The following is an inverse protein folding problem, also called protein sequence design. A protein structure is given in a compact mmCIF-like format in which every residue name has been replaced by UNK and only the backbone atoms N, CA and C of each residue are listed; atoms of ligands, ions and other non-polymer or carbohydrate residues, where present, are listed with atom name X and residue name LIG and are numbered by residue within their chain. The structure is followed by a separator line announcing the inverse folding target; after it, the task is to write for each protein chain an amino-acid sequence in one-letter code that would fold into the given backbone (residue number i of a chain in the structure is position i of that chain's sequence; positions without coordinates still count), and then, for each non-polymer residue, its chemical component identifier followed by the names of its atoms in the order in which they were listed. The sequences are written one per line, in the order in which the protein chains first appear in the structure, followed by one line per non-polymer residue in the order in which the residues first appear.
data_IF_868638347461
#
_entry.id   IF_868638347461
#
_cell.length_a   1.000
_cell.length_b   1.000
_cell.length_c   1.000
_cell.angle_alpha   90.00
_cell.angle_beta   90.00
_cell.angle_gamma   90.00
#
_symmetry.space_group_name_H-M   'P 1'
#
loop_
_entity.id
_entity.type
_entity.pdbx_description
1 polymer ?
#
# COMPACT_ATOMS: atom_id res chain seq x y z
N UNK A 1 -7.90 -49.91 -4.58
CA UNK A 1 -8.21 -49.23 -6.00
C UNK A 1 -8.80 -47.87 -5.86
N UNK A 2 -8.01 -46.90 -6.04
CA UNK A 2 -8.74 -45.42 -6.10
C UNK A 2 -9.64 -45.59 -7.44
N UNK A 3 -10.99 -45.42 -7.17
CA UNK A 3 -11.95 -45.04 -8.47
C UNK A 3 -11.06 -43.96 -9.33
N UNK A 4 -11.15 -44.12 -10.62
CA UNK A 4 -10.54 -43.66 -11.13
C UNK A 4 -11.09 -41.93 -11.95
N UNK A 5 -12.84 -42.63 -11.31
CA UNK A 5 -13.40 -40.99 -10.91
C UNK A 5 -13.02 -40.29 -10.18
N UNK A 6 -12.84 -40.35 -8.92
CA UNK A 6 -12.14 -39.84 -7.72
C UNK A 6 -11.22 -38.69 -7.72
N UNK A 7 -10.14 -39.96 -8.36
CA UNK A 7 -8.58 -38.86 -9.09
C UNK A 7 -9.19 -38.09 -10.39
N UNK A 8 -9.96 -37.94 -11.04
CA UNK A 8 -10.52 -37.39 -12.17
C UNK A 8 -11.22 -35.81 -11.58
N UNK A 9 -12.09 -36.21 -10.41
CA UNK A 9 -13.29 -35.10 -10.04
C UNK A 9 -11.65 -34.34 -9.17
N UNK A 10 -10.42 -34.62 -8.45
CA UNK A 10 -9.67 -34.53 -7.54
C UNK A 10 -8.83 -33.29 -8.85
N UNK A 11 -8.84 -33.61 -9.86
CA UNK A 11 -7.75 -32.89 -10.94
C UNK A 11 -8.55 -32.01 -11.38
N UNK A 12 -9.61 -32.09 -11.58
CA UNK A 12 -10.67 -30.70 -12.01
C UNK A 12 -10.91 -30.14 -11.36
N UNK A 13 -10.87 -30.01 -9.87
CA UNK A 13 -10.87 -28.76 -9.09
C UNK A 13 -9.96 -28.06 -8.58
N UNK A 14 -8.54 -28.85 -8.91
CA UNK A 14 -7.09 -27.91 -8.82
C UNK A 14 -6.91 -27.03 -10.12
N UNK A 15 -7.57 -27.33 -11.17
CA UNK A 15 -7.04 -26.09 -12.62
C UNK A 15 -7.83 -24.46 -12.11
N UNK A 16 -8.99 -24.72 -11.33
CA UNK A 16 -9.98 -23.16 -10.78
C UNK A 16 -8.48 -22.65 -9.99
N UNK A 17 -7.42 -22.14 -10.73
CA UNK A 17 -6.56 -20.73 -10.15
C UNK A 17 -7.62 -19.63 -10.44
N UNK A 18 -8.11 -19.27 -9.26
CA UNK A 18 -9.02 -17.83 -9.48
C UNK A 18 -7.61 -16.85 -9.82
N UNK A 19 -8.04 -16.58 -11.49
CA UNK A 19 -6.87 -15.47 -11.78
C UNK A 19 -7.67 -14.50 -11.38
N UNK A 20 -6.63 -13.88 -10.63
CA UNK A 20 -7.14 -12.12 -10.07
C UNK A 20 -6.45 -11.46 -11.45
N UNK A 21 -7.85 -10.97 -11.50
CA UNK A 21 -7.91 -10.18 -12.79
C UNK A 21 -7.85 -8.93 -12.66
N UNK A 22 -6.45 -8.85 -12.59
CA UNK A 22 -6.07 -6.74 -12.17
C UNK A 22 -6.53 -6.46 -13.81
N UNK A 23 -7.45 -4.96 -13.91
CA UNK A 23 -8.03 -5.15 -14.90
C UNK A 23 -6.87 -3.57 -15.44
N UNK A 24 -6.34 -3.33 -14.50
CA UNK A 24 -5.33 -1.85 -14.51
C UNK A 24 -3.62 -2.57 -13.39
N UNK A 25 -2.95 -2.29 -14.17
CA UNK A 25 -1.43 -2.11 -13.44
C UNK A 25 -0.50 -0.75 -13.53
N UNK A 26 -0.28 -0.60 -12.45
CA UNK A 26 0.14 1.14 -12.70
C UNK A 26 1.59 1.09 -11.51
N UNK A 27 2.26 1.11 -12.33
CA UNK A 27 3.66 0.83 -11.93
C UNK A 27 4.57 2.46 -11.67
N UNK A 28 5.19 3.00 -11.15
CA UNK A 28 5.20 2.34 -9.45
C UNK A 28 3.68 2.65 -8.93
N UNK A 29 3.29 2.34 -7.93
CA UNK A 29 2.46 2.32 -6.53
C UNK A 29 2.79 3.44 -5.74
N UNK A 30 3.75 4.13 -5.72
CA UNK A 30 4.51 5.12 -5.36
C UNK A 30 5.33 6.02 -5.85
N UNK A 31 4.75 7.50 -5.88
CA UNK A 31 5.97 8.32 -6.22
C UNK A 31 6.52 9.08 -5.22
N UNK A 32 7.88 9.05 -5.02
CA UNK A 32 8.77 10.14 -4.41
C UNK A 32 9.53 11.04 -5.41
N UNK A 33 9.16 12.25 -5.55
CA UNK A 33 10.21 12.85 -6.00
C UNK A 33 11.75 13.52 -4.58
N UNK A 34 12.82 13.41 -5.33
CA UNK A 34 13.87 13.97 -4.39
C UNK A 34 14.22 15.21 -5.44
N UNK A 35 14.85 16.10 -3.86
CA UNK A 35 14.62 17.84 -4.24
C UNK A 35 15.76 17.80 -6.11
N UNK A 36 16.24 17.23 -6.28
CA UNK A 36 16.24 17.60 -8.03
C UNK A 36 15.65 17.01 -8.88
N UNK A 37 14.50 15.97 -8.57
CA UNK A 37 13.79 15.69 -9.35
C UNK A 37 12.59 16.68 -9.67
N UNK A 38 12.13 17.19 -10.94
CA UNK A 38 10.88 17.97 -11.46
C UNK A 38 10.23 17.01 -12.43
N UNK A 39 10.25 15.76 -12.92
CA UNK A 39 9.12 15.61 -13.06
C UNK A 39 9.05 13.62 -12.58
N UNK A 40 8.75 12.98 -12.86
CA UNK A 40 7.95 11.70 -12.41
C UNK A 40 6.91 10.99 -13.85
N UNK A 41 7.50 9.82 -14.12
CA UNK A 41 6.64 9.13 -15.19
C UNK A 41 5.72 7.58 -14.38
N UNK A 42 4.74 8.02 -14.31
CA UNK A 42 3.65 6.49 -13.82
C UNK A 42 2.94 6.15 -14.92
N UNK A 43 3.55 4.67 -15.52
CA UNK A 43 2.60 3.86 -16.79
C UNK A 43 1.84 3.35 -16.11
N UNK A 44 0.58 2.85 -16.92
CA UNK A 44 -0.46 2.20 -16.34
C UNK A 44 -0.71 1.47 -18.03
N UNK A 45 -0.89 -0.19 -17.92
CA UNK A 45 -1.15 -0.63 -18.63
C UNK A 45 -2.70 -1.26 -18.54
N UNK A 46 -3.49 -1.65 -19.48
CA UNK A 46 -4.91 -1.56 -19.35
C UNK A 46 -4.56 -3.88 -19.12
N UNK A 47 -4.79 -4.41 -18.61
CA UNK A 47 -4.57 -5.80 -18.15
C UNK A 47 -5.85 -6.99 -18.76
N UNK A 48 -6.92 -5.44 -18.87
CA UNK A 48 -8.34 -6.52 -19.58
C UNK A 48 -8.25 -6.88 -20.43
N UNK A 49 -9.21 -7.45 -20.95
CA UNK A 49 -9.80 -7.58 -22.83
C UNK A 49 -10.34 -6.94 -23.10
N UNK A 50 -11.03 -6.00 -22.50
CA UNK A 50 -11.40 -4.73 -23.15
C UNK A 50 -11.19 -3.67 -23.30
N UNK A 51 -11.28 -2.70 -24.10
CA UNK A 51 -10.82 -1.24 -23.77
C UNK A 51 -11.65 -0.34 -22.76
N UNK A 52 -10.95 0.38 -21.84
CA UNK A 52 -11.08 1.33 -20.77
C UNK A 52 -10.52 2.60 -20.87
N UNK A 53 -10.90 3.58 -20.35
CA UNK A 53 -11.02 5.15 -20.42
C UNK A 53 -10.37 5.21 -18.78
N UNK A 54 -9.51 5.87 -18.75
CA UNK A 54 -9.36 6.42 -16.74
C UNK A 54 -9.43 8.19 -17.35
N UNK A 55 -9.81 8.56 -16.63
CA UNK A 55 -9.55 9.79 -16.34
C UNK A 55 -8.33 9.92 -14.78
N UNK A 56 -7.41 11.10 -15.09
CA UNK A 56 -6.03 11.03 -14.22
C UNK A 56 -6.40 12.54 -13.59
N UNK A 57 -6.63 12.23 -12.09
CA UNK A 57 -6.70 13.53 -11.44
C UNK A 57 -6.18 13.41 -9.79
N UNK A 58 -6.04 14.65 -9.63
CA UNK A 58 -5.76 14.66 -8.17
C UNK A 58 -6.70 14.56 -6.60
N UNK A 59 -6.24 13.77 -5.95
CA UNK A 59 -7.07 13.26 -4.64
C UNK A 59 -6.60 13.51 -3.40
N UNK A 60 -7.06 14.73 -2.84
CA UNK A 60 -6.36 15.22 -1.57
C UNK A 60 -6.90 14.03 -0.55
N UNK A 61 -6.27 13.52 0.51
CA UNK A 61 -6.37 12.09 1.57
C UNK A 61 -5.49 12.63 2.72
N UNK A 62 -6.31 12.15 3.76
CA UNK A 62 -5.65 12.09 4.99
C UNK A 62 -5.11 10.93 5.71
N UNK A 63 -4.37 10.39 5.98
CA UNK A 63 -3.99 9.29 6.58
C UNK A 63 -4.48 8.76 7.62
N UNK A 64 -5.18 7.79 8.32
CA UNK A 64 -5.92 7.80 9.10
C UNK A 64 -4.71 6.56 10.63
N UNK A 65 -4.72 6.76 11.91
CA UNK A 65 -4.14 6.05 12.87
C UNK A 65 -4.00 4.59 12.25
N UNK A 66 -5.14 3.78 12.46
CA UNK A 66 -5.42 2.56 12.22
C UNK A 66 -5.72 2.15 10.86
N UNK A 67 -4.37 2.82 9.75
CA UNK A 67 -4.62 2.85 8.64
C UNK A 67 -5.57 3.07 7.73
N UNK A 68 -5.96 3.44 6.02
CA UNK A 68 -6.46 3.67 5.24
C UNK A 68 -6.21 5.52 5.26
N UNK A 69 -7.40 6.10 4.79
CA UNK A 69 -7.36 7.47 4.72
C UNK A 69 -8.88 7.87 4.34
N UNK A 70 -8.80 9.34 5.21
CA UNK A 70 -10.01 10.12 4.87
C UNK A 70 -9.77 10.83 3.55
N UNK A 71 -10.56 11.05 2.60
CA UNK A 71 -10.59 12.06 1.44
C UNK A 71 -10.97 13.04 2.05
N UNK A 72 -10.23 14.36 1.49
CA UNK A 72 -10.37 15.73 1.85
C UNK A 72 -11.36 16.18 0.52
N UNK A 73 -12.05 17.18 0.74
CA UNK A 73 -12.88 18.41 0.01
C UNK A 73 -12.01 19.35 -0.59
N UNK A 74 -10.90 19.64 0.46
CA UNK A 74 -10.30 20.76 -0.17
C UNK A 74 -8.90 20.20 0.20
N UNK A 75 -7.78 21.29 -1.00
CA UNK A 75 -6.33 21.35 -0.89
C UNK A 75 -6.14 21.83 0.41
N UNK A 76 -4.97 21.35 1.33
CA UNK A 76 -4.36 21.70 2.44
C UNK A 76 -2.59 22.69 2.25
N UNK A 77 -2.66 22.33 3.38
CA UNK A 77 -1.09 23.67 3.24
C UNK A 77 0.07 22.31 2.67
N UNK A 78 -0.27 21.18 3.20
CA UNK A 78 0.82 20.31 2.32
C UNK A 78 0.32 19.17 1.15
N UNK A 79 -0.70 19.78 0.87
CA UNK A 79 -0.73 19.62 -0.65
C UNK A 79 -0.24 19.75 -1.62
N UNK A 80 0.08 18.62 -2.15
CA UNK A 80 1.08 18.44 -3.79
C UNK A 80 0.19 19.31 -4.61
N UNK A 81 -0.51 18.84 -4.49
CA UNK A 81 -1.38 19.26 -5.96
C UNK A 81 -1.56 20.41 -6.82
N UNK A 82 -1.44 21.66 -5.86
CA UNK A 82 -1.06 23.13 -6.47
C UNK A 82 -0.13 23.26 -7.35
N UNK A 83 0.84 22.64 -6.83
CA UNK A 83 2.11 22.74 -7.09
C UNK A 83 2.91 21.94 -8.48
N UNK A 84 1.79 21.28 -8.84
CA UNK A 84 2.02 19.59 -10.13
C UNK A 84 1.18 20.34 -11.21
N UNK A 85 1.62 19.40 -12.53
CA UNK A 85 1.04 19.54 -13.72
C UNK A 85 1.17 17.79 -14.15
N UNK A 86 0.20 17.61 -14.52
CA UNK A 86 -0.72 16.44 -15.22
C UNK A 86 -0.54 16.30 -16.47
N UNK A 87 0.01 15.23 -17.51
CA UNK A 87 -0.15 14.97 -18.93
C UNK A 87 0.00 13.90 -18.68
N UNK A 88 -1.02 12.73 -19.65
CA UNK A 88 -2.19 13.33 -20.44
C UNK A 88 -3.33 13.23 -18.97
N UNK A 89 -4.48 14.32 -19.06
CA UNK A 89 -5.66 14.41 -17.71
C UNK A 89 -6.51 12.93 -17.89
N UNK A 90 -6.53 12.82 -19.18
CA UNK A 90 -7.62 11.68 -19.54
C UNK A 90 -6.56 10.02 -20.22
N UNK A 91 -6.65 9.11 -20.48
CA UNK A 91 -6.06 8.10 -21.32
C UNK A 91 -7.02 7.19 -21.73
N UNK A 92 -7.24 6.42 -22.68
CA UNK A 92 -8.20 5.63 -23.52
C UNK A 92 -7.17 4.62 -24.02
N UNK A 93 -7.44 3.01 -23.36
CA UNK A 93 -6.31 1.73 -23.58
C UNK A 93 -7.06 0.83 -23.79
N UNK A 94 -6.67 0.51 -25.40
CA UNK A 94 -7.04 -0.80 -25.84
C UNK A 94 -6.74 -1.91 -24.65
N UNK A 95 -6.88 -3.31 -24.94
CA UNK A 95 -6.47 -4.50 -24.10
C UNK A 95 -4.78 -4.06 -24.16
N UNK A 96 -4.26 -4.41 -23.28
CA UNK A 96 -2.42 -4.78 -23.28
C UNK A 96 -2.34 -3.36 -23.08
N UNK A 97 -2.86 -2.31 -23.96
CA UNK A 97 -2.08 -0.98 -24.20
C UNK A 97 -1.63 -0.42 -23.07
N UNK A 98 -0.25 0.23 -22.92
CA UNK A 98 0.44 1.19 -22.28
C UNK A 98 0.41 2.56 -22.34
N UNK A 99 0.22 3.14 -21.52
CA UNK A 99 0.63 4.80 -21.25
C UNK A 99 0.89 5.33 -20.61
N UNK A 100 2.08 6.44 -20.62
CA UNK A 100 2.65 7.34 -19.76
C UNK A 100 1.93 8.15 -18.99
N UNK A 101 1.82 8.54 -17.69
CA UNK A 101 1.47 9.88 -17.16
C UNK A 101 2.76 10.09 -16.23
N UNK A 102 2.81 11.81 -17.32
CA UNK A 102 3.96 12.57 -16.52
C UNK A 102 3.31 13.12 -15.63
N UNK A 103 4.01 13.30 -14.76
CA UNK A 103 3.64 14.67 -13.27
C UNK A 103 5.38 15.18 -13.14
N UNK A 104 4.77 16.70 -13.19
CA UNK A 104 5.93 17.75 -13.03
C UNK A 104 5.44 18.54 -11.95
N UNK A 105 6.45 18.83 -11.52
CA UNK A 105 6.79 20.13 -10.27
C UNK A 105 6.67 21.39 -10.48
N UNK A 106 6.30 22.17 -10.25
CA UNK A 106 6.49 23.92 -10.61
C UNK A 106 6.46 24.19 -9.09
N UNK A 107 7.30 24.54 -8.52
CA UNK A 107 7.64 24.64 -6.79
C UNK A 107 7.30 26.71 -7.10
N UNK A 108 6.56 26.58 -5.68
CA UNK A 108 7.06 28.05 -5.51
C UNK A 108 7.48 28.87 -5.29
N UNK A 109 8.10 30.21 -5.44
CA UNK A 109 9.38 30.82 -4.73
C UNK A 109 8.77 30.45 -3.24
N UNK A 110 9.87 30.28 -2.41
CA UNK A 110 9.90 30.27 -0.73
C UNK A 110 9.18 29.38 -0.11
N UNK A 111 8.75 28.15 -0.80
CA UNK A 111 8.25 27.13 -0.73
C UNK A 111 8.84 26.75 1.06
N UNK A 112 8.00 26.26 2.07
CA UNK A 112 8.40 25.81 3.35
C UNK A 112 8.96 24.57 3.23
N UNK A 113 10.27 24.51 4.15
CA UNK A 113 10.77 23.26 4.58
C UNK A 113 9.67 22.10 4.77
N UNK A 114 9.64 21.04 4.23
CA UNK A 114 8.41 20.10 4.74
C UNK A 114 8.17 18.95 3.75
N UNK A 115 6.69 18.10 4.11
CA UNK A 115 7.07 16.66 3.26
C UNK A 115 5.47 17.79 2.57
N UNK A 116 4.97 17.34 0.88
CA UNK A 116 3.92 17.68 0.48
C UNK A 116 3.35 16.24 0.02
N UNK A 117 2.35 15.84 -0.03
CA UNK A 117 1.44 14.74 -0.47
C UNK A 117 0.20 15.41 -0.99
N UNK A 118 0.09 14.52 -1.92
CA UNK A 118 -1.39 14.21 -2.87
C UNK A 118 -1.44 12.84 -3.53
N UNK A 119 -2.82 12.40 -3.65
CA UNK A 119 -2.59 10.98 -4.02
C UNK A 119 -3.35 11.08 -5.87
N UNK A 120 -2.74 10.62 -6.74
CA UNK A 120 -2.67 10.48 -8.06
C UNK A 120 -4.02 9.26 -8.00
N UNK A 121 -5.31 9.55 -8.97
CA UNK A 121 -6.44 9.01 -8.99
C UNK A 121 -6.35 8.84 -9.97
N UNK A 122 -6.50 7.60 -10.77
CA UNK A 122 -7.02 6.77 -12.22
C UNK A 122 -8.43 6.19 -11.94
N UNK A 123 -9.15 7.52 -12.37
CA UNK A 123 -10.81 6.97 -12.22
C UNK A 123 -10.97 6.38 -13.38
N UNK A 124 -11.50 4.96 -13.17
CA UNK A 124 -12.27 4.36 -14.32
C UNK A 124 -13.68 5.18 -14.64
N UNK A 125 -13.79 5.35 -16.07
CA UNK A 125 -15.47 6.12 -16.62
C UNK A 125 -15.84 4.39 -17.10
N UNK A 126 -16.95 5.13 -16.75
CA UNK A 126 -17.76 3.60 -17.50
C UNK A 126 -17.59 3.26 -18.75
N UNK A 127 -17.67 2.00 -19.58
CA UNK A 127 -17.92 2.17 -21.17
C UNK A 127 -19.57 1.77 -21.29
N UNK A 128 -19.80 2.74 -22.36
CA UNK A 128 -21.24 2.70 -23.12
C UNK A 128 -21.46 1.17 -23.03
N UNK A 129 -22.41 0.85 -22.56
CA UNK A 129 -23.36 -0.35 -22.67
C UNK A 129 -24.42 -0.07 -23.61
N UNK A 130 -23.88 -1.02 -25.30
CA UNK A 130 -24.88 -1.05 -26.18
C UNK A 130 -25.89 -1.87 -26.05
N UNK A 131 -25.60 -2.70 -25.22
CA UNK A 131 -27.13 -3.91 -24.59
C UNK A 131 -27.64 -3.31 -23.61
N UNK A 132 -29.23 -3.43 -23.17
CA UNK A 132 -30.00 -2.89 -22.24
C UNK A 132 -30.56 -4.23 -22.07
N UNK A 133 -30.45 -5.44 -21.47
CA UNK A 133 -30.77 -6.94 -21.72
C UNK A 133 -31.88 -6.71 -20.10
N UNK A 134 -32.89 -7.30 -20.06
CA UNK A 134 -33.79 -7.43 -18.77
C UNK A 134 -32.98 -8.36 -17.58
N UNK A 135 -32.81 -7.65 -16.51
CA UNK A 135 -31.94 -8.81 -15.58
C UNK A 135 -31.46 -7.47 -14.49
N UNK A 136 -30.93 -8.06 -13.33
CA UNK A 136 -30.27 -7.26 -12.50
C UNK A 136 -28.66 -6.96 -12.74
N UNK A 137 -28.01 -6.30 -13.69
CA UNK A 137 -26.40 -6.16 -14.31
C UNK A 137 -25.94 -5.19 -13.13
N UNK A 138 -24.66 -5.97 -12.31
CA UNK A 138 -23.75 -5.21 -11.58
C UNK A 138 -22.60 -4.62 -12.37
N UNK A 139 -22.50 -3.34 -12.92
CA UNK A 139 -21.42 -2.46 -13.30
C UNK A 139 -19.93 -2.26 -12.13
N UNK A 140 -19.52 -3.09 -11.69
CA UNK A 140 -18.38 -2.53 -11.07
C UNK A 140 -17.19 -1.57 -11.37
N UNK A 141 -16.62 -0.89 -11.36
CA UNK A 141 -15.77 0.45 -11.79
C UNK A 141 -14.79 0.76 -10.97
N UNK A 142 -13.67 -0.07 -10.90
CA UNK A 142 -12.57 0.11 -10.50
C UNK A 142 -11.44 1.63 -10.52
N UNK A 143 -11.30 2.02 -9.53
CA UNK A 143 -10.46 3.18 -10.07
C UNK A 143 -8.96 2.70 -8.81
N UNK A 144 -7.97 3.33 -8.78
CA UNK A 144 -6.93 3.17 -8.65
C UNK A 144 -6.22 4.43 -7.82
N UNK A 145 -5.05 4.55 -6.78
CA UNK A 145 -4.96 5.43 -6.09
C UNK A 145 -3.65 5.75 -5.59
N UNK A 146 -2.44 6.09 -6.18
CA UNK A 146 -1.37 6.04 -5.56
C UNK A 146 -0.70 7.69 -5.07
N UNK A 147 -0.19 7.64 -3.74
CA UNK A 147 0.42 8.46 -2.98
C UNK A 147 1.79 8.88 -3.82
N UNK A 148 1.35 10.44 -3.90
CA UNK A 148 2.44 11.38 -4.46
C UNK A 148 3.35 12.60 -4.12
N UNK A 149 4.79 12.31 -3.20
CA UNK A 149 5.36 12.88 -2.45
C UNK A 149 6.46 13.60 -3.05
N UNK A 150 6.56 15.08 -2.36
CA UNK A 150 7.73 16.23 -2.43
C UNK A 150 8.02 16.51 -1.07
N UNK A 151 9.73 16.76 -0.99
CA UNK A 151 9.94 16.66 -0.09
C UNK A 151 10.76 17.78 -0.01
N UNK A 152 10.62 19.14 0.55
CA UNK A 152 11.80 20.62 0.73
C UNK A 152 12.51 19.94 1.71
N UNK A 153 13.71 20.06 1.48
CA UNK A 153 14.67 20.26 2.28
C UNK A 153 14.54 19.21 3.77
N UNK A 154 14.28 17.64 3.40
CA UNK A 154 14.27 16.73 4.21
C UNK A 154 14.74 16.24 5.36
N UNK A 155 14.53 16.07 6.32
CA UNK A 155 15.47 15.33 7.50
C UNK A 155 14.73 13.64 7.43
N UNK A 156 15.84 12.82 7.48
CA UNK A 156 15.63 11.77 7.98
C UNK A 156 14.20 11.27 9.52
N UNK A 157 13.38 10.29 8.66
CA UNK A 157 12.29 10.28 9.61
C UNK A 157 12.15 9.60 11.04
N UNK A 158 11.90 9.83 12.04
CA UNK A 158 12.14 9.30 13.58
C UNK A 158 10.71 8.80 14.18
N UNK A 159 11.30 6.91 14.32
CA UNK A 159 10.15 6.51 14.16
C UNK A 159 10.16 5.17 15.89
N UNK A 160 9.61 4.88 16.91
CA UNK A 160 9.93 4.69 18.35
C UNK A 160 8.37 3.29 17.77
N UNK A 161 8.83 2.11 18.20
CA UNK A 161 7.95 1.02 18.57
C UNK A 161 8.01 1.48 20.03
N UNK A 162 6.41 2.06 20.56
CA UNK A 162 6.06 1.97 21.98
C UNK A 162 5.24 1.21 22.65
N UNK A 163 4.44 0.31 21.80
CA UNK A 163 3.89 -0.50 22.40
C UNK A 163 3.61 -1.96 21.38
N UNK A 164 3.64 -3.49 21.76
CA UNK A 164 2.90 -4.44 21.13
C UNK A 164 2.28 -5.62 22.01
N UNK A 165 1.11 -5.46 21.51
CA UNK A 165 0.43 -6.90 22.20
C UNK A 165 0.00 -7.97 21.21
N UNK A 166 -0.01 -8.73 21.51
CA UNK A 166 -1.23 -10.28 21.00
C UNK A 166 -2.54 -9.81 20.82
N UNK A 167 -3.20 -9.90 20.07
CA UNK A 167 -4.82 -9.83 20.24
C UNK A 167 -5.44 -11.07 19.28
N UNK A 168 -6.19 -11.60 19.74
CA UNK A 168 -7.42 -12.14 19.11
C UNK A 168 -8.69 -12.18 18.51
N UNK A 169 -8.69 -11.58 17.66
CA UNK A 169 -10.34 -10.86 16.97
C UNK A 169 -11.18 -12.42 17.22
N UNK A 170 -12.65 -12.02 17.28
CA UNK A 170 -13.55 -13.02 17.19
C UNK A 170 -13.23 -14.09 15.96
N UNK A 171 -13.61 -13.01 15.08
CA UNK A 171 -13.88 -12.98 13.43
C UNK A 171 -12.70 -13.97 13.02
N UNK A 172 -11.07 -14.52 13.54
CA UNK A 172 -10.18 -14.69 13.20
C UNK A 172 -9.67 -15.95 13.93
N UNK A 173 -8.90 -17.03 13.35
CA UNK A 173 -8.73 -18.10 13.37
C UNK A 173 -7.37 -18.38 14.17
N UNK A 174 -6.28 -17.32 13.79
CA UNK A 174 -5.44 -16.85 14.63
C UNK A 174 -4.86 -15.78 15.02
N UNK A 175 -3.84 -15.29 16.26
CA UNK A 175 -4.15 -14.35 16.93
C UNK A 175 -2.80 -13.34 15.53
N UNK A 176 -3.21 -11.80 16.01
CA UNK A 176 -2.10 -11.04 15.02
C UNK A 176 -1.69 -10.01 16.19
N UNK A 177 -0.39 -9.53 15.41
CA UNK A 177 -0.06 -8.86 16.34
C UNK A 177 0.11 -7.41 16.11
N UNK A 178 -0.69 -6.67 17.49
CA UNK A 178 -0.28 -5.30 17.26
C UNK A 178 0.42 -4.13 17.61
N UNK A 179 1.16 -3.48 17.06
CA UNK A 179 1.87 -2.79 17.15
C UNK A 179 1.64 -0.98 17.29
N UNK A 180 1.88 -0.53 17.99
CA UNK A 180 1.82 1.39 17.67
C UNK A 180 3.42 1.73 17.20
N UNK A 181 3.11 2.53 16.50
CA UNK A 181 4.74 3.90 15.95
C UNK A 181 4.41 4.96 16.41
N UNK A 182 5.12 5.47 17.20
CA UNK A 182 5.28 6.69 17.34
C UNK A 182 6.50 7.85 16.50
N UNK A 183 5.66 9.04 15.78
CA UNK A 183 6.39 9.53 15.26
C UNK A 183 6.81 10.83 15.99
N UNK A 184 8.54 11.24 15.54
CA UNK A 184 8.95 12.16 16.03
C UNK A 184 9.54 13.40 15.52
N UNK A 185 9.49 13.93 14.16
CA UNK A 185 9.61 15.05 13.25
C UNK A 185 8.70 14.75 11.92
N UNK A 186 8.55 15.83 11.12
CA UNK A 186 7.73 16.01 10.34
C UNK A 186 7.78 15.65 8.79
N UNK A 187 8.91 14.46 8.97
CA UNK A 187 8.60 13.42 7.16
C UNK A 187 8.54 11.93 7.37
N UNK A 188 7.45 11.37 6.31
CA UNK A 188 7.02 10.50 6.76
C UNK A 188 8.11 8.79 6.58
N UNK A 189 8.27 8.21 7.21
CA UNK A 189 9.06 6.86 7.48
C UNK A 189 7.99 6.12 6.47
N UNK A 190 8.74 5.20 5.48
CA UNK A 190 8.38 4.21 4.25
C UNK A 190 9.14 2.65 4.98
N UNK A 191 8.47 1.83 5.34
CA UNK A 191 9.40 0.37 5.46
C UNK A 191 8.62 -0.76 5.30
N UNK A 192 9.16 -1.33 5.92
CA UNK A 192 8.50 -3.06 6.25
C UNK A 192 8.65 -3.17 7.76
N UNK A 193 7.61 -3.47 8.17
CA UNK A 193 7.21 -3.92 9.88
C UNK A 193 7.23 -5.51 9.52
N UNK A 194 8.01 -6.37 10.34
CA UNK A 194 8.19 -7.73 10.62
C UNK A 194 8.33 -7.54 11.88
N UNK A 195 7.65 -9.52 12.12
CA UNK A 195 7.96 -10.06 13.42
C UNK A 195 8.44 -10.95 13.55
N UNK A 196 9.70 -11.44 14.55
CA UNK A 196 10.50 -13.00 13.95
C UNK A 196 10.62 -13.21 15.35
N UNK A 197 10.30 -14.60 15.34
CA UNK A 197 10.66 -15.29 16.64
C UNK A 197 11.89 -16.15 16.57
N UNK A 198 12.58 -16.09 17.87
CA UNK A 198 13.61 -17.10 18.11
C UNK A 198 13.49 -18.47 18.43
N UNK A 199 13.85 -19.05 17.26
CA UNK A 199 13.82 -21.03 17.24
C UNK A 199 14.09 -21.41 18.36
N UNK A 200 13.99 -22.76 18.11
CA UNK A 200 14.87 -23.91 19.28
C UNK A 200 16.61 -24.02 18.99
N UNK A 201 16.81 -24.42 17.39
CA UNK A 201 17.81 -23.75 16.94
C UNK A 201 18.94 -22.23 17.39
N UNK A 202 17.85 -21.30 17.72
CA UNK A 202 18.55 -19.68 18.00
C UNK A 202 18.67 -18.76 16.60
N UNK A 203 18.17 -19.68 15.22
CA UNK A 203 18.08 -19.30 14.04
C UNK A 203 16.47 -17.96 14.30
N UNK A 204 16.37 -16.80 13.68
CA UNK A 204 15.29 -15.74 13.53
C UNK A 204 14.69 -16.57 12.50
N UNK A 205 12.92 -16.69 12.67
CA UNK A 205 11.95 -17.11 11.61
C UNK A 205 11.39 -16.17 11.83
N UNK A 206 10.88 -15.42 10.78
CA UNK A 206 9.94 -14.50 10.03
C UNK A 206 8.29 -15.18 10.44
N UNK A 207 7.79 -14.49 11.22
CA UNK A 207 5.94 -15.31 10.93
C UNK A 207 5.22 -13.81 10.58
N UNK A 208 5.43 -12.80 10.45
CA UNK A 208 4.82 -11.98 9.74
C UNK A 208 4.99 -10.36 9.43
N UNK A 209 4.50 -10.07 8.56
CA UNK A 209 5.38 -8.94 7.69
C UNK A 209 3.88 -7.74 7.47
N UNK A 210 4.27 -6.52 7.18
CA UNK A 210 3.47 -5.53 6.21
C UNK A 210 4.56 -5.07 5.77
N UNK A 211 4.88 -4.87 4.53
CA UNK A 211 6.02 -4.96 3.54
C UNK A 211 6.00 -3.27 3.13
N UNK A 212 5.01 -2.63 3.41
CA UNK A 212 4.38 -1.18 2.45
C UNK A 212 4.02 -0.14 3.71
N UNK A 213 4.62 -0.30 5.04
CA UNK A 213 4.09 0.94 6.10
C UNK A 213 4.59 2.30 6.00
N UNK A 214 3.65 3.01 5.73
CA UNK A 214 3.94 4.27 6.11
C UNK A 214 3.61 4.67 7.15
N UNK A 215 4.55 5.44 8.05
CA UNK A 215 3.95 6.62 9.15
C UNK A 215 4.04 7.91 8.61
N UNK A 216 2.73 8.87 8.53
CA UNK A 216 2.54 10.13 7.60
C UNK A 216 2.56 11.03 8.81
N UNK A 217 3.22 12.21 8.28
CA UNK A 217 3.45 13.80 9.32
C UNK A 217 1.86 14.35 9.93
N UNK A 218 1.03 13.95 9.51
CA UNK A 218 -0.66 13.81 9.63
C UNK A 218 -0.93 13.30 10.85
N UNK A 219 0.30 12.18 11.06
CA UNK A 219 -0.37 11.05 12.01
C UNK A 219 0.22 11.06 13.08
N UNK A 220 0.57 11.03 14.77
CA UNK A 220 1.45 11.37 15.67
C UNK A 220 1.98 9.68 16.00
N UNK A 221 0.81 8.84 16.45
CA UNK A 221 0.75 7.59 15.95
C UNK A 221 0.04 6.48 15.45
N UNK A 222 0.75 5.75 14.93
CA UNK A 222 0.29 4.75 13.67
C UNK A 222 -0.02 3.15 14.46
N UNK A 223 -1.29 2.76 14.65
CA UNK A 223 -1.51 1.31 15.00
C UNK A 223 -1.52 0.35 13.84
N UNK A 224 -0.62 -0.36 13.51
CA UNK A 224 -0.44 -1.41 12.49
C UNK A 224 -0.56 -3.06 13.06
N UNK A 225 -1.50 -3.77 12.64
CA UNK A 225 -1.74 -4.94 12.98
C UNK A 225 -1.16 -6.00 11.74
N UNK A 226 -0.27 -6.78 12.21
CA UNK A 226 0.63 -8.02 11.38
C UNK A 226 -0.42 -9.36 11.87
N UNK A 227 -0.46 -10.21 10.37
CA UNK A 227 -1.30 -11.35 10.47
C UNK A 227 -0.35 -12.13 9.96
N UNK A 228 -0.44 -13.15 11.14
CA UNK A 228 0.65 -14.42 11.14
C UNK A 228 0.22 -14.58 9.53
N UNK A 229 1.44 -15.50 8.61
CA UNK A 229 1.74 -15.92 7.55
C UNK A 229 0.86 -17.37 7.66
N UNK A 230 0.75 -17.90 6.71
CA UNK A 230 -0.40 -19.20 6.10
C UNK A 230 -0.33 -20.28 7.22
N UNK A 231 1.45 -21.03 7.06
CA UNK A 231 1.90 -21.96 7.67
C UNK A 231 2.48 -21.70 9.27
N UNK A 232 2.38 -20.28 10.05
CA UNK A 232 2.58 -19.79 11.27
C UNK A 232 1.77 -19.70 12.31
N UNK A 233 2.50 -20.16 13.38
CA UNK A 233 1.93 -20.09 14.55
C UNK A 233 2.63 -19.17 15.61
N UNK A 234 2.18 -18.75 16.50
CA UNK A 234 2.78 -17.79 18.02
C UNK A 234 2.86 -19.13 18.87
N UNK A 235 4.65 -19.18 19.16
CA UNK A 235 4.39 -20.22 20.07
C UNK A 235 4.29 -19.92 21.49
N UNK A 236 4.32 -20.70 22.39
CA UNK A 236 4.44 -20.31 24.02
C UNK A 236 5.50 -19.80 24.58
N UNK A 237 5.78 -19.16 25.45
CA UNK A 237 6.80 -18.94 26.27
C UNK A 237 8.16 -18.44 25.43
N UNK A 238 7.96 -17.18 24.71
CA UNK A 238 8.84 -17.05 23.16
C UNK A 238 9.06 -15.66 23.33
N UNK A 239 10.15 -15.05 22.81
CA UNK A 239 10.20 -13.89 22.35
C UNK A 239 9.72 -13.25 21.14
N UNK A 240 9.41 -12.46 20.69
CA UNK A 240 8.83 -11.69 19.48
C UNK A 240 9.43 -10.52 19.36
N UNK A 241 10.14 -10.51 18.17
CA UNK A 241 11.61 -9.74 17.83
C UNK A 241 10.57 -8.57 16.88
N UNK A 242 9.94 -7.61 16.90
CA UNK A 242 9.44 -6.62 15.63
C UNK A 242 10.56 -5.56 15.37
N UNK A 243 10.65 -5.83 14.16
CA UNK A 243 11.67 -4.50 13.46
C UNK A 243 10.86 -3.64 12.50
N UNK A 244 11.23 -2.74 12.40
CA UNK A 244 10.89 -2.09 11.24
C UNK A 244 11.55 -1.59 10.52
N UNK A 245 12.06 -2.00 9.73
CA UNK A 245 13.35 -1.36 8.70
C UNK A 245 12.73 -0.63 7.10
N UNK A 246 13.48 0.33 7.27
CA UNK A 246 13.38 1.09 5.64
C UNK A 246 13.02 0.45 4.71
N UNK A 247 12.60 0.97 3.60
CA UNK A 247 12.46 0.20 2.01
C UNK A 247 12.46 1.71 0.89
N UNK A 248 12.90 1.28 0.03
CA UNK A 248 12.91 1.80 -1.22
C UNK A 248 13.96 3.41 -0.65
N UNK A 249 13.79 4.83 -0.68
CA UNK A 249 14.40 5.60 -0.72
C UNK A 249 15.03 5.68 0.88
N UNK A 250 14.38 4.69 1.72
CA UNK A 250 14.92 4.48 2.95
C UNK A 250 15.60 3.14 3.27
N UNK A 251 16.14 2.18 2.32
CA UNK A 251 16.76 1.02 2.61
C UNK A 251 17.62 0.59 3.49
N UNK A 252 18.35 1.77 3.73
CA UNK A 252 19.66 1.61 4.69
C UNK A 252 19.30 1.89 6.21
N UNK A 253 18.40 2.29 6.26
CA UNK A 253 17.63 2.92 7.98
C UNK A 253 17.02 1.73 8.52
N UNK A 254 17.29 1.67 9.84
CA UNK A 254 16.63 0.71 10.37
C UNK A 254 15.92 1.96 11.40
N UNK A 255 14.45 1.91 11.36
CA UNK A 255 13.56 3.27 12.30
C UNK A 255 13.24 2.87 13.68
N UNK A 256 13.14 1.33 13.75
CA UNK A 256 13.08 0.93 15.37
C UNK A 256 12.58 -0.54 15.33
N UNK A 257 13.36 -1.42 16.59
CA UNK A 257 13.55 -2.73 16.74
C UNK A 257 12.62 -2.37 18.80
N UNK A 258 11.38 -3.61 18.61
CA UNK A 258 11.48 -4.06 20.00
C UNK A 258 11.17 -5.50 20.32
N UNK A 259 11.01 -6.02 21.78
CA UNK A 259 10.75 -7.01 21.79
C UNK A 259 9.60 -7.36 22.97
N UNK A 260 8.80 -8.23 22.36
CA UNK A 260 7.80 -8.41 22.98
C UNK A 260 7.97 -9.87 23.60
N UNK A 261 7.69 -10.19 24.77
CA UNK A 261 7.87 -11.60 25.58
C UNK A 261 6.36 -12.14 25.52
N UNK A 262 6.30 -13.73 25.25
CA UNK A 262 4.89 -14.16 24.66
C UNK A 262 4.92 -14.70 26.03
N UNK A 263 3.82 -14.64 27.12
CA UNK A 263 3.28 -15.64 27.80
C UNK A 263 2.68 -16.93 27.53
N UNK A 264 1.91 -18.07 28.34
CA UNK A 264 1.13 -18.86 28.19
C UNK A 264 0.17 -18.70 27.93
#
# INVERSE_FOLDING_TARGET
MFNKLTVMCVLLTAFFSQMALANLLISPTRVTFDERQRSAKVTVINNSDEQRTYRVIWSEKQALSGGGYNNLAQVTANSLSPMTRLSPKQVTLASGEKQTVKIAIRKPKGLQPGEYRSHLLFQALPNENKEQKSGIQINMIMSFSIPVIYREQPEQPKVTITQANIIKNANQTKPQIQVQLQRHNNFSSYGKLSAYIKTASGEQEKIAEISNLSVYPEVDTVTATLSLFKDKQLPKNAELLLDYQGTAEYKAIDFASYTLAIGE
#
